data_IF_102690711883
#
_entry.id   IF_102690711883
#
_cell.length_a   1.000
_cell.length_b   1.000
_cell.length_c   1.000
_cell.angle_alpha   90.00
_cell.angle_beta   90.00
_cell.angle_gamma   90.00
#
_symmetry.space_group_name_H-M   'P 1'
#
loop_
_entity.id
_entity.type
_entity.pdbx_description
1 polymer ?
#
# COMPACT_ATOMS: atom_id res chain seq x y z
N UNK A 1 14.01 24.97 -0.97
CA UNK A 1 14.08 26.09 -2.45
C UNK A 1 13.36 27.09 -2.19
N UNK A 2 12.68 28.17 -0.83
CA UNK A 2 11.94 28.88 -1.23
C UNK A 2 11.51 29.71 -2.54
N UNK A 3 12.58 30.10 -3.06
CA UNK A 3 13.03 30.69 -4.19
C UNK A 3 12.15 30.16 -5.53
N UNK A 4 12.20 28.41 -5.43
CA UNK A 4 11.80 27.93 -6.64
C UNK A 4 10.76 28.13 -7.24
N UNK A 5 10.42 29.05 -8.33
CA UNK A 5 8.61 28.77 -9.02
C UNK A 5 8.43 28.36 -10.20
N UNK A 6 9.73 27.60 -10.37
CA UNK A 6 8.77 26.56 -11.46
C UNK A 6 10.01 25.57 -11.97
N UNK A 7 9.88 24.38 -11.74
CA UNK A 7 11.01 23.54 -12.39
C UNK A 7 10.26 22.37 -13.65
N UNK A 8 11.38 21.98 -14.17
CA UNK A 8 11.06 20.75 -15.35
C UNK A 8 11.73 19.77 -14.70
N UNK A 9 10.60 18.25 -14.56
CA UNK A 9 11.54 17.03 -13.86
C UNK A 9 11.52 16.20 -15.23
N UNK A 10 12.91 15.89 -15.63
CA UNK A 10 13.29 14.44 -16.57
C UNK A 10 12.26 13.78 -16.70
N UNK A 11 11.50 12.99 -17.84
CA UNK A 11 11.17 12.02 -18.22
C UNK A 11 11.66 10.60 -18.05
N UNK A 12 13.27 11.08 -17.72
CA UNK A 12 13.84 9.74 -16.82
C UNK A 12 13.42 9.38 -15.87
N UNK A 13 13.27 10.32 -14.70
CA UNK A 13 12.49 10.04 -13.80
C UNK A 13 11.17 9.70 -13.19
N UNK A 14 11.36 8.35 -12.62
CA UNK A 14 10.57 7.10 -12.07
C UNK A 14 9.89 7.09 -10.83
N UNK A 15 11.22 8.07 -9.60
CA UNK A 15 10.83 7.94 -8.74
C UNK A 15 11.07 9.27 -7.96
N UNK A 16 10.36 9.67 -7.23
CA UNK A 16 10.67 11.20 -6.67
C UNK A 16 10.89 10.75 -4.98
N UNK A 17 11.66 10.80 -4.40
CA UNK A 17 12.11 11.08 -3.43
C UNK A 17 11.61 11.34 -1.90
N UNK A 18 11.92 11.38 -0.60
CA UNK A 18 11.18 11.44 0.62
C UNK A 18 11.73 13.62 0.67
N UNK A 19 10.35 14.43 0.74
CA UNK A 19 10.97 15.55 0.79
C UNK A 19 11.48 16.16 -0.30
N UNK A 20 11.40 15.66 -1.59
CA UNK A 20 11.96 16.67 -2.70
C UNK A 20 11.96 17.94 -2.83
N UNK A 21 10.89 18.31 -2.73
CA UNK A 21 10.20 19.93 -3.13
C UNK A 21 9.96 20.33 -1.37
N UNK A 22 10.57 20.09 -0.56
CA UNK A 22 9.93 20.51 0.71
C UNK A 22 10.08 21.95 0.90
N UNK A 23 9.52 22.44 1.21
CA UNK A 23 9.48 24.17 1.57
C UNK A 23 9.75 25.01 0.37
N UNK A 24 9.34 23.89 -1.08
CA UNK A 24 9.51 25.12 -2.02
C UNK A 24 8.18 26.16 -2.38
N UNK A 25 8.29 27.15 -0.92
CA UNK A 25 7.06 28.14 -0.67
C UNK A 25 6.70 28.59 -2.05
N UNK A 26 7.84 28.92 -3.15
CA UNK A 26 7.33 30.05 -4.43
C UNK A 26 6.64 28.92 -5.64
N UNK A 27 6.78 27.92 -5.14
CA UNK A 27 6.67 26.85 -6.18
C UNK A 27 4.63 27.04 -5.83
N UNK A 28 4.34 27.50 -7.27
CA UNK A 28 3.00 27.09 -7.38
C UNK A 28 2.00 26.13 -8.52
N UNK A 29 2.98 25.13 -9.32
CA UNK A 29 2.54 24.54 -9.92
C UNK A 29 3.69 23.25 -10.26
N UNK A 30 3.36 22.18 -10.33
CA UNK A 30 4.26 21.15 -11.08
C UNK A 30 2.87 19.85 -11.79
N UNK A 31 4.30 19.53 -13.00
CA UNK A 31 3.49 18.50 -13.70
C UNK A 31 4.48 17.44 -13.53
N UNK A 32 4.24 16.64 -12.31
CA UNK A 32 4.76 14.64 -12.59
C UNK A 32 5.29 14.28 -13.92
N UNK A 33 6.30 13.68 -14.13
CA UNK A 33 6.34 13.00 -15.69
C UNK A 33 5.70 11.96 -15.61
N UNK A 34 5.16 11.56 -17.08
CA UNK A 34 4.57 10.42 -17.42
C UNK A 34 5.22 9.02 -17.30
N UNK A 35 6.54 8.73 -16.51
CA UNK A 35 6.93 7.69 -15.99
C UNK A 35 7.36 7.46 -14.42
N UNK A 36 7.09 8.71 -13.88
CA UNK A 36 7.12 8.48 -12.31
C UNK A 36 5.81 7.65 -11.99
N UNK A 37 6.42 6.93 -11.28
CA UNK A 37 5.35 5.50 -10.58
C UNK A 37 5.58 5.60 -8.92
N UNK A 38 6.15 6.22 -8.39
CA UNK A 38 6.35 6.60 -6.74
C UNK A 38 6.64 8.14 -6.46
N UNK A 39 5.79 8.31 -5.88
CA UNK A 39 6.16 9.98 -5.00
C UNK A 39 6.03 9.50 -3.08
N UNK A 40 7.34 10.36 -2.93
CA UNK A 40 7.64 9.72 -1.59
C UNK A 40 7.11 11.01 -0.48
N UNK A 41 7.32 10.43 0.92
CA UNK A 41 6.59 10.81 1.82
C UNK A 41 6.73 12.27 2.14
N UNK A 42 6.19 13.64 2.50
CA UNK A 42 6.87 15.05 2.51
C UNK A 42 6.94 15.77 1.65
N UNK A 43 6.72 14.90 0.13
CA UNK A 43 7.74 15.61 -1.12
C UNK A 43 6.89 17.28 -0.97
N UNK A 44 5.71 17.40 -0.82
CA UNK A 44 5.61 19.21 -0.97
C UNK A 44 5.16 19.12 0.17
N UNK A 45 5.76 19.23 1.37
CA UNK A 45 5.85 19.90 2.55
C UNK A 45 6.06 20.83 2.60
N UNK A 46 5.15 21.97 3.50
CA UNK A 46 5.48 23.58 3.18
C UNK A 46 5.50 24.08 1.90
N UNK A 47 5.22 23.77 1.09
CA UNK A 47 4.72 24.07 -0.33
C UNK A 47 3.59 24.64 -0.40
N UNK A 48 3.32 25.77 0.66
CA UNK A 48 2.12 26.70 0.81
C UNK A 48 0.96 27.13 -0.80
N UNK A 49 2.35 27.36 -1.45
CA UNK A 49 1.25 28.03 -2.88
C UNK A 49 0.79 26.71 -3.81
N UNK A 50 1.48 25.98 -3.58
CA UNK A 50 1.40 24.84 -4.84
C UNK A 50 -0.29 24.43 -4.63
N UNK A 51 -0.83 25.01 -6.23
CA UNK A 51 -1.93 25.06 -6.21
C UNK A 51 -2.51 24.33 -7.60
N UNK A 52 -1.26 23.85 -8.20
CA UNK A 52 -1.65 22.52 -9.30
C UNK A 52 -0.65 21.98 -9.84
N UNK A 53 -1.21 20.51 -9.39
CA UNK A 53 -0.57 19.35 -9.75
C UNK A 53 -0.73 18.26 -10.55
N UNK A 54 0.34 18.32 -11.62
CA UNK A 54 -0.49 17.14 -12.65
C UNK A 54 -0.07 15.76 -12.76
N UNK A 55 -0.35 15.21 -12.07
CA UNK A 55 -0.34 13.45 -12.15
C UNK A 55 -0.47 12.69 -13.28
N UNK A 56 0.69 11.65 -13.52
CA UNK A 56 0.47 10.78 -14.65
C UNK A 56 -0.41 9.79 -14.25
N UNK A 57 -0.77 9.17 -15.00
CA UNK A 57 -1.52 7.74 -15.27
C UNK A 57 -0.49 6.77 -14.64
N UNK A 58 0.74 6.85 -15.11
CA UNK A 58 1.35 5.72 -14.30
C UNK A 58 1.87 5.81 -12.49
N UNK A 59 1.34 7.21 -11.96
CA UNK A 59 1.64 7.14 -10.27
C UNK A 59 0.66 5.87 -9.87
N UNK A 60 1.32 4.98 -9.21
CA UNK A 60 0.73 4.08 -8.66
C UNK A 60 1.14 3.83 -7.12
N UNK A 61 1.83 5.00 -6.62
CA UNK A 61 1.86 4.94 -4.97
C UNK A 61 2.50 6.67 -4.86
N UNK A 62 1.24 6.80 -4.23
CA UNK A 62 1.63 8.06 -2.75
C UNK A 62 1.74 7.79 -1.45
N UNK A 63 2.98 8.78 -0.96
CA UNK A 63 2.89 8.02 0.30
C UNK A 63 2.62 8.70 1.59
N UNK A 64 2.55 9.13 2.97
CA UNK A 64 2.21 9.86 3.47
C UNK A 64 2.82 11.11 4.12
N UNK A 65 1.59 11.89 4.03
CA UNK A 65 1.68 13.15 4.01
C UNK A 65 2.52 14.18 2.86
N UNK A 66 2.25 13.44 1.74
CA UNK A 66 3.05 13.85 0.54
C UNK A 66 1.93 15.22 0.23
N UNK A 67 1.08 15.69 0.06
CA UNK A 67 0.20 16.58 -0.78
C UNK A 67 -0.74 17.40 0.16
N UNK A 68 -1.19 16.80 1.47
CA UNK A 68 -1.97 17.47 2.45
C UNK A 68 -2.01 19.08 2.59
N UNK A 69 -0.87 19.92 2.39
CA UNK A 69 -0.36 20.73 3.27
C UNK A 69 -0.03 22.06 1.89
N UNK A 70 -0.69 21.30 0.91
CA UNK A 70 -0.69 21.90 -0.82
C UNK A 70 -2.12 22.58 -0.53
N UNK A 71 -2.00 23.79 -1.67
CA UNK A 71 -3.18 24.34 -1.83
C UNK A 71 -3.97 23.97 -2.67
N UNK A 72 -3.11 22.97 -3.51
CA UNK A 72 -3.55 21.92 -4.43
C UNK A 72 -4.68 21.16 -3.58
N UNK A 73 -4.18 20.68 -2.78
CA UNK A 73 -5.21 19.29 -1.81
C UNK A 73 -6.24 20.12 -1.00
N UNK A 74 -5.98 21.17 -0.52
CA UNK A 74 -6.86 22.34 0.21
C UNK A 74 -8.21 22.30 -0.62
N UNK A 75 -7.89 22.55 -1.73
CA UNK A 75 -9.30 23.19 -2.93
C UNK A 75 -10.13 21.59 -3.30
N UNK A 76 -9.64 20.34 -2.67
CA UNK A 76 -10.29 19.41 -3.42
C UNK A 76 -11.24 19.45 -2.71
N UNK A 77 -12.49 19.03 -3.01
CA UNK A 77 -13.30 18.87 -2.87
C UNK A 77 -13.58 17.49 -1.34
N UNK A 78 -14.38 17.58 -0.30
CA UNK A 78 -14.92 16.83 0.83
C UNK A 78 -14.82 15.46 -0.37
N UNK A 79 -14.60 14.20 0.67
CA UNK A 79 -14.70 12.86 -0.25
C UNK A 79 -13.72 12.22 -0.48
N UNK A 80 -13.74 11.51 -1.52
CA UNK A 80 -11.90 10.64 -1.54
C UNK A 80 -11.14 11.49 -2.90
N UNK A 81 -10.02 12.19 -2.43
CA UNK A 81 -9.16 12.35 -2.92
C UNK A 81 -8.34 11.78 -4.19
N UNK A 82 -8.18 11.67 -5.41
CA UNK A 82 -6.67 10.64 -5.99
C UNK A 82 -5.81 11.21 -6.72
N UNK A 83 -4.85 11.09 -6.61
CA UNK A 83 -3.67 11.16 -7.21
C UNK A 83 -3.03 9.99 -8.19
N UNK A 84 -3.24 10.75 -9.79
CA UNK A 84 -3.16 9.38 -10.53
C UNK A 84 -4.07 8.18 -10.09
N UNK A 85 -3.73 7.49 -10.36
CA UNK A 85 -4.00 5.78 -9.94
C UNK A 85 -3.95 5.49 -8.78
N UNK A 86 -3.57 6.49 -7.57
CA UNK A 86 -4.13 6.22 -6.19
C UNK A 86 -5.41 7.04 -5.56
N UNK A 87 -6.03 6.28 -4.88
CA UNK A 87 -7.01 6.95 -3.97
C UNK A 87 -6.13 7.08 -2.60
N UNK A 88 -6.32 8.55 -2.57
CA UNK A 88 -4.70 8.89 -1.83
C UNK A 88 -5.68 9.63 -0.28
N UNK A 89 -6.28 9.89 -0.20
CA UNK A 89 -7.38 10.02 1.01
C UNK A 89 -8.37 10.70 1.22
N UNK A 90 -9.11 10.22 1.81
CA UNK A 90 -10.16 10.57 2.21
C UNK A 90 -10.27 12.47 3.02
N UNK A 91 -10.90 12.98 2.35
CA UNK A 91 -11.14 14.47 2.73
C UNK A 91 -11.89 15.01 3.45
N UNK A 92 -12.38 15.98 4.41
CA UNK A 92 -13.34 16.10 5.25
C UNK A 92 -14.28 15.60 6.61
N UNK A 93 -15.18 15.88 6.91
CA UNK A 93 -15.98 14.34 7.56
C UNK A 93 -16.70 13.51 7.05
N UNK A 94 -16.45 12.29 7.45
CA UNK A 94 -17.55 11.38 6.94
C UNK A 94 -18.78 11.08 7.69
N UNK A 95 -19.90 11.48 6.80
CA UNK A 95 -20.96 10.75 7.26
C UNK A 95 -21.22 9.27 8.17
N UNK A 96 -21.84 9.45 9.14
CA UNK A 96 -22.48 7.88 10.21
C UNK A 96 -22.46 7.00 8.97
N UNK A 97 -22.49 6.07 8.65
CA UNK A 97 -22.54 4.60 7.75
C UNK A 97 -22.34 4.64 6.68
N UNK A 98 -21.43 5.26 6.12
CA UNK A 98 -20.87 6.04 4.98
C UNK A 98 -20.09 4.39 4.00
N UNK A 99 -20.71 4.23 2.76
CA UNK A 99 -19.95 3.48 1.92
C UNK A 99 -18.74 4.26 1.03
N UNK A 100 -17.72 3.62 1.04
CA UNK A 100 -16.75 4.33 -0.29
C UNK A 100 -17.07 3.06 -1.53
N UNK A 101 -17.12 3.49 -3.01
CA UNK A 101 -16.61 3.07 -4.06
C UNK A 101 -15.54 3.87 -4.28
N UNK A 102 -14.73 2.80 -4.11
CA UNK A 102 -13.20 3.34 -4.83
C UNK A 102 -13.22 2.78 -6.75
N UNK A 103 -12.91 4.24 -7.21
CA UNK A 103 -12.57 4.75 -8.64
C UNK A 103 -12.64 3.12 -9.68
N UNK A 104 -12.97 2.96 -10.93
CA UNK A 104 -12.17 1.77 -11.65
C UNK A 104 -10.92 2.58 -12.11
N UNK A 105 -9.94 1.48 -12.24
CA UNK A 105 -8.79 2.12 -12.47
C UNK A 105 -7.94 2.33 -11.52
N UNK A 106 -7.99 2.43 -10.31
CA UNK A 106 -7.20 2.70 -9.05
C UNK A 106 -6.76 1.42 -8.71
N UNK A 107 -5.26 1.74 -8.86
CA UNK A 107 -4.35 0.94 -8.62
C UNK A 107 -4.14 0.51 -7.28
N UNK A 108 -4.14 1.42 -6.58
CA UNK A 108 -3.48 1.22 -4.83
C UNK A 108 -4.28 2.38 -4.10
N UNK A 109 -4.10 2.37 -2.60
CA UNK A 109 -4.53 3.17 -1.77
C UNK A 109 -3.36 3.99 -1.38
N UNK A 110 -3.67 5.04 -0.58
CA UNK A 110 -2.73 5.92 0.32
C UNK A 110 -2.48 5.27 1.41
N UNK A 111 -1.22 5.48 2.30
CA UNK A 111 -0.74 4.93 3.43
C UNK A 111 -1.98 4.75 4.46
N UNK A 112 -2.42 5.97 4.50
CA UNK A 112 -3.20 6.43 5.72
C UNK A 112 -5.05 6.97 4.64
N UNK A 113 -5.24 6.44 3.71
CA UNK A 113 -6.35 6.75 2.65
C UNK A 113 -7.32 7.20 3.49
N UNK A 114 -7.85 6.10 4.61
CA UNK A 114 -9.05 6.49 5.67
C UNK A 114 -8.71 6.43 7.09
N UNK A 115 -7.59 7.58 7.04
CA UNK A 115 -7.26 7.90 8.69
C UNK A 115 -8.52 8.99 9.17
N UNK A 116 -8.78 8.16 10.61
CA UNK A 116 -9.94 9.60 11.01
C UNK A 116 -11.58 8.55 10.33
N UNK A 117 -11.71 8.00 9.49
CA UNK A 117 -12.88 7.67 9.30
C UNK A 117 -13.50 6.72 9.71
N UNK A 118 -13.70 6.85 11.35
CA UNK A 118 -14.98 5.52 11.77
C UNK A 118 -15.73 5.14 11.21
N UNK A 119 -16.64 6.32 10.74
CA UNK A 119 -17.69 6.34 10.01
C UNK A 119 -17.63 5.98 8.91
N UNK A 120 -16.68 4.71 8.31
CA UNK A 120 -16.70 4.23 7.32
C UNK A 120 -16.77 2.59 7.28
N UNK A 121 -18.79 2.52 6.90
CA UNK A 121 -18.94 1.14 7.35
C UNK A 121 -18.58 -0.32 6.29
N UNK A 122 -18.54 0.45 4.90
CA UNK A 122 -18.39 -0.44 3.83
C UNK A 122 -17.44 0.13 2.74
N UNK A 123 -16.33 -0.49 1.93
CA UNK A 123 -15.52 -0.54 0.96
C UNK A 123 -16.24 -1.52 -0.20
N UNK A 124 -16.29 -0.36 -1.70
CA UNK A 124 -16.23 -1.58 -2.64
C UNK A 124 -15.10 -0.99 -3.37
N UNK A 125 -14.23 -2.28 -3.82
CA UNK A 125 -12.81 -1.85 -4.40
C UNK A 125 -12.90 -2.35 -6.28
N UNK A 126 -12.86 -1.88 -7.08
CA UNK A 126 -12.50 -2.33 -8.09
C UNK A 126 -11.39 -3.32 -8.84
N UNK A 127 -11.51 -4.61 -9.12
CA UNK A 127 -10.15 -5.32 -9.75
C UNK A 127 -9.30 -4.77 -9.95
N UNK A 128 -9.04 -3.55 -10.36
CA UNK A 128 -7.45 -2.80 -10.75
C UNK A 128 -6.92 -2.63 -9.61
N UNK A 129 -7.56 -2.60 -8.08
CA UNK A 129 -6.80 -2.14 -6.69
C UNK A 129 -5.57 -3.71 -6.58
N UNK A 130 -4.75 -3.78 -6.67
CA UNK A 130 -3.68 -4.14 -5.99
C UNK A 130 -2.59 -4.12 -5.03
N UNK A 131 -2.54 -2.93 -4.23
CA UNK A 131 -2.36 -2.49 -3.08
C UNK A 131 -2.96 -1.27 -2.50
N UNK A 132 -3.13 -2.09 -0.97
CA UNK A 132 -3.53 -1.06 0.40
C UNK A 132 -2.35 -0.38 0.99
N UNK A 133 -2.47 0.74 1.34
CA UNK A 133 -2.06 1.44 2.88
C UNK A 133 -1.81 0.68 3.74
N UNK A 134 -0.88 -0.24 4.08
CA UNK A 134 -1.11 -0.97 5.73
C UNK A 134 -1.58 -0.38 6.69
N UNK A 135 -2.09 1.25 7.33
CA UNK A 135 -2.61 1.43 8.14
C UNK A 135 -3.85 2.14 7.59
N UNK A 136 -4.20 1.66 6.76
CA UNK A 136 -5.21 2.50 5.81
C UNK A 136 -6.67 2.55 5.93
N UNK A 137 -7.12 1.13 6.41
CA UNK A 137 -8.31 0.79 7.14
C UNK A 137 -8.27 0.58 8.78
N UNK A 138 -7.15 0.73 9.27
CA UNK A 138 -7.03 0.92 10.48
C UNK A 138 -8.20 2.02 11.11
N UNK A 139 -8.85 1.64 12.92
CA UNK A 139 -9.83 2.41 13.11
C UNK A 139 -10.88 2.69 12.66
N UNK A 140 -11.28 2.01 11.34
CA UNK A 140 -12.50 2.69 10.44
C UNK A 140 -13.48 1.70 11.11
N UNK A 141 -14.77 1.64 10.65
CA UNK A 141 -15.98 0.72 11.66
C UNK A 141 -15.95 -0.42 10.49
N UNK A 142 -15.55 -0.42 9.04
CA UNK A 142 -15.36 -1.52 7.95
C UNK A 142 -14.56 -2.39 9.07
N UNK A 143 -12.95 -1.85 9.36
CA UNK A 143 -12.02 -2.98 9.90
C UNK A 143 -12.63 -3.14 11.23
N UNK A 144 -13.03 -2.33 12.05
CA UNK A 144 -13.79 -3.44 13.46
C UNK A 144 -14.69 -3.97 13.63
N UNK A 145 -15.31 -4.07 12.35
CA UNK A 145 -16.63 -4.90 11.95
C UNK A 145 -16.01 -6.65 11.03
N UNK A 146 -14.85 -6.72 10.59
CA UNK A 146 -14.14 -8.00 10.41
C UNK A 146 -13.77 -8.68 11.13
N UNK A 147 -13.71 -10.09 11.29
CA UNK A 147 -13.53 -11.12 11.86
C UNK A 147 -12.44 -11.44 12.18
N UNK A 148 -11.74 -11.60 13.56
CA UNK A 148 -10.66 -12.17 13.69
C UNK A 148 -10.05 -13.18 12.41
N UNK A 149 -8.82 -12.82 12.09
CA UNK A 149 -8.11 -13.80 10.98
C UNK A 149 -7.63 -12.62 9.83
N UNK A 150 -7.57 -13.73 8.86
CA UNK A 150 -7.04 -13.10 7.47
C UNK A 150 -7.76 -11.95 6.86
N UNK A 151 -7.62 -10.70 7.58
CA UNK A 151 -8.77 -9.66 6.61
C UNK A 151 -7.95 -9.50 5.10
N UNK A 152 -9.06 -9.14 4.03
CA UNK A 152 -8.80 -8.89 2.51
C UNK A 152 -9.73 -7.90 2.29
N UNK A 153 -8.43 -7.07 1.72
CA UNK A 153 -9.23 -5.89 0.86
C UNK A 153 -9.46 -6.19 -0.73
N UNK A 154 -10.50 -6.60 -0.85
CA UNK A 154 -10.62 -7.00 -2.45
C UNK A 154 -9.72 -8.85 -2.81
N UNK A 155 -8.96 -8.34 -3.47
CA UNK A 155 -7.74 -9.41 -3.96
C UNK A 155 -6.58 -9.52 -3.16
N UNK A 156 -6.27 -8.54 -2.02
CA UNK A 156 -5.18 -8.29 -1.71
C UNK A 156 -5.09 -8.79 -0.02
N UNK A 157 -4.71 -9.61 0.42
CA UNK A 157 -4.29 -9.75 1.77
C UNK A 157 -3.86 -8.72 2.76
N UNK A 158 -4.48 -7.87 3.48
CA UNK A 158 -4.18 -7.15 3.91
C UNK A 158 -3.50 -7.23 5.65
N UNK A 159 -4.24 -7.41 6.16
CA UNK A 159 -3.68 -8.14 7.75
C UNK A 159 -4.37 -9.38 8.51
N UNK A 160 -3.75 -9.87 9.02
CA UNK A 160 -3.81 -10.49 9.80
C UNK A 160 -4.10 -9.90 11.49
N UNK A 161 -6.06 -9.88 11.33
CA UNK A 161 -6.46 -9.36 12.96
C UNK A 161 -6.55 -10.23 14.19
N UNK A 162 -6.69 -9.86 14.81
CA UNK A 162 -6.92 -10.25 16.70
C UNK A 162 -5.52 -11.18 16.71
N UNK A 163 -5.86 -11.93 18.19
CA UNK A 163 -4.96 -13.07 18.55
C UNK A 163 -4.79 -14.29 17.61
N UNK A 164 -3.83 -14.43 17.08
CA UNK A 164 -3.17 -15.62 15.93
C UNK A 164 -2.94 -16.97 17.15
N UNK A 165 -3.71 -18.20 17.09
CA UNK A 165 -3.92 -19.00 17.99
C UNK A 165 -2.73 -19.81 17.46
N UNK A 166 -1.90 -20.93 18.59
CA UNK A 166 -0.90 -21.47 18.41
C UNK A 166 -0.65 -22.35 17.04
N UNK A 167 0.41 -22.60 16.22
CA UNK A 167 0.67 -23.19 15.33
C UNK A 167 -0.22 -23.06 14.24
N UNK A 168 -0.71 -21.61 13.89
CA UNK A 168 -1.47 -21.74 12.62
C UNK A 168 -0.80 -21.70 11.47
N UNK A 169 -1.54 -22.00 10.15
CA UNK A 169 -1.56 -22.71 9.00
C UNK A 169 -2.29 -21.67 8.61
N UNK A 170 -1.97 -20.89 7.24
CA UNK A 170 -2.85 -20.22 6.71
C UNK A 170 -2.62 -20.28 5.43
N UNK A 171 -3.81 -20.66 4.71
CA UNK A 171 -3.81 -20.53 2.94
C UNK A 171 -4.21 -19.75 2.36
N UNK A 172 -3.49 -18.56 1.57
CA UNK A 172 -4.19 -17.38 1.09
C UNK A 172 -5.26 -17.69 0.17
N UNK A 173 -6.23 -16.98 -0.17
CA UNK A 173 -7.04 -17.38 -1.20
C UNK A 173 -6.55 -17.35 -2.44
N UNK A 174 -6.89 -18.03 -3.16
CA UNK A 174 -6.74 -18.66 -4.72
C UNK A 174 -6.19 -17.09 -6.01
N UNK A 175 -6.95 -16.05 -5.47
CA UNK A 175 -7.63 -14.98 -6.53
C UNK A 175 -6.27 -13.67 -5.58
N UNK A 176 -5.89 -13.90 -4.80
CA UNK A 176 -4.51 -12.83 -3.87
C UNK A 176 -3.99 -12.26 -4.77
N UNK A 177 -4.03 -11.39 -4.85
CA UNK A 177 -2.50 -10.90 -6.46
C UNK A 177 -1.20 -10.08 -5.08
N UNK A 178 -1.71 -9.62 -3.86
CA UNK A 178 -0.73 -9.28 -3.51
C UNK A 178 -0.68 -9.43 -1.73
N UNK A 179 -0.07 -9.36 -1.01
CA UNK A 179 0.12 -9.69 0.26
C UNK A 179 0.79 -7.97 1.13
N UNK A 180 0.27 -7.14 1.63
CA UNK A 180 0.40 -6.00 1.71
C UNK A 180 1.79 -5.55 3.33
N UNK A 181 2.31 -4.50 2.99
CA UNK A 181 3.23 -4.35 3.97
C UNK A 181 3.34 -4.45 5.65
N UNK A 182 3.99 -5.38 5.90
CA UNK A 182 3.83 -6.00 7.56
C UNK A 182 2.17 -6.67 7.74
N UNK A 183 1.74 -6.96 6.85
CA UNK A 183 0.51 -7.98 7.21
C UNK A 183 0.36 -9.16 8.12
N UNK A 184 1.76 -9.70 8.43
CA UNK A 184 1.81 -10.73 9.26
C UNK A 184 2.85 -10.23 10.22
N UNK A 185 2.99 -9.16 10.32
CA UNK A 185 4.27 -8.66 11.25
C UNK A 185 4.34 -9.23 12.35
N UNK A 186 5.16 -9.58 13.53
CA UNK A 186 5.25 -9.82 14.73
C UNK A 186 4.30 -11.09 15.25
N UNK A 187 4.08 -11.63 13.99
CA UNK A 187 2.79 -13.04 14.25
C UNK A 187 3.84 -14.27 14.54
N UNK A 188 4.00 -14.84 15.68
CA UNK A 188 4.83 -15.47 16.16
C UNK A 188 4.43 -16.76 16.27
N UNK A 189 2.98 -17.05 16.26
CA UNK A 189 2.27 -18.27 16.50
C UNK A 189 1.75 -19.06 14.94
N UNK A 190 2.46 -18.37 13.53
CA UNK A 190 2.12 -18.49 12.60
C UNK A 190 3.46 -19.42 12.04
N UNK A 191 2.76 -20.82 11.50
CA UNK A 191 3.93 -21.99 11.58
C UNK A 191 4.26 -21.70 9.60
N UNK A 192 2.99 -22.33 9.59
CA UNK A 192 2.84 -22.00 7.76
C UNK A 192 2.34 -21.34 7.15
N UNK A 193 2.76 -20.95 5.75
CA UNK A 193 1.53 -20.02 4.58
C UNK A 193 1.78 -20.67 3.81
N UNK A 194 0.47 -21.19 2.38
CA UNK A 194 0.65 -21.39 1.24
C UNK A 194 -0.23 -19.76 0.60
N UNK A 195 1.08 -19.79 -0.40
CA UNK A 195 1.05 -18.48 -1.20
C UNK A 195 0.01 -18.47 -2.64
N UNK A 196 -0.57 -18.42 -3.20
CA UNK A 196 -1.09 -18.78 -4.62
C UNK A 196 -0.51 -18.09 -5.61
N UNK A 197 -0.58 -18.70 -6.62
CA UNK A 197 0.32 -18.56 -8.39
C UNK A 197 -0.04 -17.06 -8.36
N UNK A 198 -1.15 -16.67 -8.09
CA UNK A 198 -1.82 -14.88 -8.52
C UNK A 198 -1.05 -13.63 -7.64
N UNK A 199 -0.47 -14.11 -6.73
CA UNK A 199 0.60 -13.22 -5.95
C UNK A 199 1.77 -12.82 -6.51
N UNK A 200 1.83 -11.38 -6.76
CA UNK A 200 2.50 -10.55 -7.83
C UNK A 200 3.94 -9.78 -6.80
N UNK A 201 3.52 -9.38 -5.48
CA UNK A 201 3.61 -9.03 -4.60
C UNK A 201 3.51 -9.28 -3.31
N UNK A 202 5.02 -9.17 -2.49
CA UNK A 202 4.56 -9.18 -1.08
C UNK A 202 5.43 -7.78 -0.56
N UNK A 203 4.50 -7.12 0.72
CA UNK A 203 5.13 -5.73 0.82
C UNK A 203 6.34 -6.23 2.10
N UNK A 204 7.25 -4.64 2.53
CA UNK A 204 8.13 -5.19 3.57
C UNK A 204 7.76 -5.16 4.67
N UNK A 205 8.29 -6.50 5.17
CA UNK A 205 8.17 -6.37 6.63
C UNK A 205 6.80 -7.43 6.65
N UNK A 206 6.56 -7.90 5.41
CA UNK A 206 5.29 -9.07 5.61
C UNK A 206 5.74 -9.98 6.37
N UNK A 207 6.57 -10.71 6.87
CA UNK A 207 6.69 -12.00 7.74
C UNK A 207 7.26 -11.43 8.67
N UNK A 208 8.08 -10.41 8.90
CA UNK A 208 8.88 -9.93 9.43
C UNK A 208 8.81 -10.22 11.02
N UNK A 209 9.43 -10.65 12.03
CA UNK A 209 9.22 -11.54 13.16
C UNK A 209 8.60 -12.25 13.16
N UNK A 210 8.03 -13.32 12.48
CA UNK A 210 7.27 -14.50 12.32
C UNK A 210 8.43 -15.38 13.11
N UNK A 211 8.53 -15.52 14.21
CA UNK A 211 9.75 -16.84 13.92
C UNK A 211 9.58 -18.51 14.63
N UNK A 212 8.65 -18.59 14.74
CA UNK A 212 8.00 -20.11 14.54
C UNK A 212 7.34 -20.80 13.00
N UNK A 213 7.46 -19.65 12.03
CA UNK A 213 7.43 -19.89 10.72
C UNK A 213 8.42 -20.12 10.29
N UNK A 214 8.25 -21.81 9.73
CA UNK A 214 9.72 -22.74 9.26
C UNK A 214 9.35 -23.56 7.71
N UNK A 215 7.53 -22.85 6.97
CA UNK A 215 6.97 -23.06 5.70
C UNK A 215 6.51 -22.44 5.10
N UNK A 216 7.18 -22.16 3.97
CA UNK A 216 5.95 -21.15 2.78
C UNK A 216 6.11 -22.20 1.45
N UNK A 217 4.89 -22.46 0.98
CA UNK A 217 4.30 -23.01 0.06
C UNK A 217 4.16 -21.54 -0.68
N UNK A 218 4.54 -22.11 -1.83
CA UNK A 218 4.13 -21.74 -3.83
C UNK A 218 3.62 -22.16 -4.60
N UNK A 219 2.12 -21.96 -4.91
CA UNK A 219 1.49 -22.70 -5.96
C UNK A 219 2.01 -22.49 -7.25
N UNK A 220 3.14 -21.89 -7.93
CA UNK A 220 3.88 -21.48 -9.03
C UNK A 220 4.98 -22.20 -8.92
N UNK A 221 5.87 -22.08 -9.92
CA UNK A 221 6.85 -22.89 -10.38
C UNK A 221 7.93 -21.38 -9.60
N UNK A 222 9.03 -22.25 -9.27
CA UNK A 222 10.55 -20.99 -8.67
C UNK A 222 10.40 -19.97 -9.65
N UNK A 223 9.95 -20.09 -10.78
CA UNK A 223 10.90 -18.70 -11.78
C UNK A 223 9.81 -17.87 -11.41
N UNK A 224 8.12 -18.22 -11.41
CA UNK A 224 7.49 -17.55 -10.88
C UNK A 224 7.45 -16.58 -9.46
N UNK A 225 8.16 -17.66 -8.54
CA UNK A 225 7.98 -17.01 -6.94
C UNK A 225 9.53 -15.99 -7.14
N UNK A 226 10.40 -16.30 -8.07
CA UNK A 226 11.66 -15.00 -7.89
C UNK A 226 11.28 -13.69 -8.74
N UNK A 227 10.26 -13.87 -9.58
CA UNK A 227 9.47 -12.78 -10.32
C UNK A 227 8.66 -12.26 -9.31
N UNK A 228 8.15 -12.70 -8.38
CA UNK A 228 7.43 -11.57 -7.39
C UNK A 228 8.38 -10.50 -6.68
N UNK A 229 7.27 -9.44 -6.40
CA UNK A 229 8.28 -8.36 -6.22
C UNK A 229 8.24 -8.30 -4.50
N UNK A 230 9.04 -8.39 -4.08
CA UNK A 230 9.23 -8.23 -2.85
C UNK A 230 10.04 -6.79 -1.58
N UNK A 231 9.18 -6.47 -0.87
CA UNK A 231 10.31 -5.16 0.14
C UNK A 231 10.85 -5.75 0.78
N UNK A 232 11.01 -4.56 1.46
CA UNK A 232 12.35 -4.87 2.28
C UNK A 232 11.85 -5.52 3.61
N UNK A 233 13.26 -6.23 4.28
CA UNK A 233 12.87 -7.25 4.94
C UNK A 233 11.87 -8.31 5.41
N UNK A 234 11.06 -8.41 3.81
CA UNK A 234 9.57 -9.14 3.80
C UNK A 234 9.43 -10.60 5.14
N UNK A 235 10.91 -11.12 5.31
CA UNK A 235 11.05 -12.33 5.69
C UNK A 235 12.13 -12.16 7.23
N UNK A 236 12.54 -11.23 7.40
CA UNK A 236 13.64 -11.26 8.22
C UNK A 236 13.25 -11.44 9.78
N UNK A 237 13.85 -12.46 11.24
CA UNK A 237 13.58 -12.85 11.83
C UNK A 237 12.32 -14.00 11.84
N UNK A 238 12.23 -14.55 10.30
CA UNK A 238 11.38 -15.86 10.08
C UNK A 238 12.44 -17.14 9.97
N UNK A 239 12.08 -18.46 10.33
CA UNK A 239 13.19 -19.64 10.68
C UNK A 239 12.79 -20.36 9.16
N UNK A 240 12.56 -19.77 8.26
CA UNK A 240 12.07 -20.12 6.57
C UNK A 240 13.88 -21.06 6.29
N UNK A 241 13.90 -21.90 5.54
CA UNK A 241 15.74 -22.33 5.08
C UNK A 241 14.98 -22.76 3.22
N UNK A 242 13.61 -22.71 3.22
CA UNK A 242 13.40 -22.50 1.08
C UNK A 242 12.10 -22.70 1.65
N UNK A 243 11.87 -22.05 0.35
CA UNK A 243 10.29 -21.97 -0.03
C UNK A 243 9.72 -23.23 -1.26
N UNK A 244 8.76 -24.08 -0.93
CA UNK A 244 8.38 -25.36 -1.48
C UNK A 244 7.55 -24.65 -2.67
N UNK A 245 8.06 -24.89 -3.84
CA UNK A 245 7.41 -24.47 -5.32
C UNK A 245 6.95 -25.81 -6.06
N UNK A 246 6.05 -25.88 -7.22
CA UNK A 246 5.84 -26.94 -7.56
C UNK A 246 6.56 -27.26 -8.39
N UNK A 247 7.47 -26.57 -8.67
CA UNK A 247 8.58 -27.50 -9.43
C UNK A 247 10.44 -28.04 -8.36
N UNK A 248 9.98 -28.13 -7.54
CA UNK A 248 11.14 -28.19 -6.36
C UNK A 248 11.39 -27.11 -5.64
N UNK A 249 12.22 -26.91 -4.85
CA UNK A 249 12.60 -25.88 -3.23
C UNK A 249 13.39 -24.77 -3.91
N UNK A 250 13.41 -23.18 -3.61
CA UNK A 250 14.34 -22.42 -3.77
C UNK A 250 15.09 -22.20 -2.20
N UNK A 251 16.10 -22.18 -2.26
CA UNK A 251 16.82 -22.43 -0.84
C UNK A 251 17.13 -21.41 -0.51
N UNK A 252 17.10 -20.48 0.93
CA UNK A 252 16.88 -18.96 1.18
C UNK A 252 18.31 -19.11 1.91
N UNK A 253 18.92 -20.09 2.84
CA UNK A 253 20.10 -19.94 3.55
C UNK A 253 21.36 -21.02 2.95
#
# INVERSE_FOLDING_TARGET
>A
CSSLTSITIPESVTFIAWGAFRHCTSLSSIEIPKNVIFIGQHIFDGCTNLESIKFPDSLIYADYNALEKTEWYKKQPDGMVYAGKVAYRYKGDMPENTTITIKDGTFSTGYTAFSNCANLTNIVVPDSLVRVGCVALHKTGWYNSQADGMVYVGKVAYEYKGDMPENTEISLKNDTVSIVDSAFYDNTNLTSISIPKSVASIGSYAFEGCSNLTKISYEGTKAEFKAIKRGYSWLEGANVDKIECKDGNIILK
#
